data_IF_834369387845
#
_entry.id   IF_834369387845
#
_cell.length_a   1.000
_cell.length_b   1.000
_cell.length_c   1.000
_cell.angle_alpha   90.00
_cell.angle_beta   90.00
_cell.angle_gamma   90.00
#
_symmetry.space_group_name_H-M   'P 1'
#
loop_
_entity.id
_entity.type
_entity.pdbx_description
1 polymer ?
#
# COMPACT_ATOMS: atom_id res chain seq x y z
N UNK A 1 9.74 -15.56 -13.08
CA UNK A 1 10.88 -15.86 -12.30
C UNK A 1 11.16 -14.36 -11.36
N UNK A 2 11.13 -13.38 -11.99
CA UNK A 2 11.36 -12.20 -11.55
C UNK A 2 9.85 -12.21 -10.17
N UNK A 3 8.80 -11.96 -10.81
CA UNK A 3 7.62 -11.91 -9.62
C UNK A 3 8.01 -12.67 -8.75
N UNK A 4 8.17 -13.75 -8.89
CA UNK A 4 8.66 -14.78 -7.28
C UNK A 4 9.51 -14.16 -7.03
N UNK A 5 11.02 -13.98 -7.32
CA UNK A 5 11.99 -13.18 -6.59
C UNK A 5 11.27 -11.68 -6.31
N UNK A 6 10.94 -10.79 -6.24
CA UNK A 6 10.25 -9.58 -5.83
C UNK A 6 8.96 -9.77 -4.49
N UNK A 7 8.10 -11.13 -5.01
CA UNK A 7 7.55 -11.27 -4.03
C UNK A 7 7.98 -12.08 -2.96
N UNK A 8 8.99 -12.74 -2.53
CA UNK A 8 9.84 -13.30 -1.58
C UNK A 8 10.51 -12.50 -1.25
N UNK A 9 11.32 -11.29 -1.72
CA UNK A 9 11.90 -10.18 -0.75
C UNK A 9 11.06 -9.38 -0.27
N UNK A 10 9.90 -9.04 -0.75
CA UNK A 10 8.87 -7.95 -0.17
C UNK A 10 8.24 -8.97 1.12
N UNK A 11 7.84 -10.24 1.20
CA UNK A 11 7.73 -10.98 1.82
C UNK A 11 8.20 -11.42 3.31
N UNK A 12 9.62 -11.54 3.10
CA UNK A 12 10.40 -11.77 3.96
C UNK A 12 11.42 -10.30 4.46
N UNK A 13 10.79 -9.16 4.62
CA UNK A 13 11.30 -7.91 4.75
C UNK A 13 10.70 -7.78 5.92
N UNK A 14 12.32 -7.45 6.90
CA UNK A 14 12.04 -7.31 8.38
C UNK A 14 13.10 -6.26 8.73
N UNK A 15 12.68 -5.02 9.05
CA UNK A 15 11.45 -4.43 9.55
C UNK A 15 10.03 -4.64 8.16
N UNK A 16 8.88 -5.11 8.08
CA UNK A 16 7.80 -4.66 6.79
C UNK A 16 7.98 -3.61 6.37
N UNK A 17 8.50 -3.68 5.02
CA UNK A 17 8.08 -2.95 3.39
C UNK A 17 9.67 -2.94 3.25
N UNK A 18 9.33 -2.71 1.93
CA UNK A 18 11.06 -1.79 1.46
C UNK A 18 10.81 -1.18 0.57
N UNK A 19 12.13 -0.13 0.38
CA UNK A 19 12.41 0.93 -0.46
C UNK A 19 12.92 0.57 -1.76
N UNK A 20 12.47 1.10 -2.74
CA UNK A 20 13.22 0.33 -4.11
C UNK A 20 14.85 -0.26 -3.94
N UNK A 21 15.48 1.18 -3.18
CA UNK A 21 17.12 0.41 -3.06
C UNK A 21 16.99 -0.49 -2.08
N UNK A 22 16.54 -1.09 -1.36
CA UNK A 22 16.44 -2.06 -0.19
C UNK A 22 16.02 -3.50 -1.05
N UNK A 23 14.71 -3.15 -1.82
CA UNK A 23 14.22 -4.17 -2.82
C UNK A 23 15.59 -4.51 -3.55
N UNK A 24 16.06 -3.34 -4.14
CA UNK A 24 17.70 -3.94 -5.39
C UNK A 24 18.33 -4.77 -4.11
N UNK A 25 18.97 -4.19 -2.92
CA UNK A 25 19.59 -5.22 -2.38
C UNK A 25 19.06 -6.22 -1.65
N UNK A 26 17.89 -6.27 -1.69
CA UNK A 26 17.41 -7.95 -1.54
C UNK A 26 17.20 -9.01 -2.84
N UNK A 27 17.56 -8.24 -3.72
CA UNK A 27 17.89 -9.12 -4.96
C UNK A 27 18.80 -9.56 -5.52
N UNK A 28 19.82 -9.09 -4.24
CA UNK A 28 21.69 -8.93 -5.15
C UNK A 28 22.01 -7.63 -6.03
N UNK A 29 21.44 -6.35 -6.51
CA UNK A 29 21.62 -5.29 -7.31
C UNK A 29 22.82 -4.50 -6.75
N UNK A 30 22.71 -4.06 -4.95
CA UNK A 30 23.40 -2.91 -4.45
C UNK A 30 22.69 -2.00 -4.98
N UNK A 31 21.08 -1.77 -4.62
CA UNK A 31 20.45 -0.96 -4.91
C UNK A 31 19.63 -0.03 -6.11
N UNK A 32 20.56 -0.68 -7.27
CA UNK A 32 19.92 -0.65 -8.09
C UNK A 32 18.98 -1.23 -8.87
N UNK A 33 18.28 -1.43 -8.67
CA UNK A 33 17.22 -2.72 -9.69
C UNK A 33 16.75 -2.32 -10.79
N UNK A 34 17.28 -3.21 -11.60
CA UNK A 34 17.37 -3.41 -13.07
C UNK A 34 16.10 -2.95 -13.77
N UNK A 35 15.74 -2.31 -14.57
CA UNK A 35 14.82 -1.58 -15.44
C UNK A 35 13.51 -2.78 -15.65
N UNK A 36 14.29 -3.95 -16.14
CA UNK A 36 12.90 -4.67 -15.95
C UNK A 36 12.32 -5.21 -14.82
N UNK A 37 13.20 -5.74 -13.96
CA UNK A 37 12.99 -6.15 -12.68
C UNK A 37 11.77 -4.96 -12.21
N UNK A 38 12.07 -3.20 -11.96
CA UNK A 38 11.18 -2.80 -11.77
C UNK A 38 10.17 -2.58 -12.62
N UNK A 39 9.80 -2.54 -14.20
CA UNK A 39 9.04 -2.20 -14.76
C UNK A 39 8.41 -4.06 -13.76
N UNK A 40 8.59 -4.98 -13.67
CA UNK A 40 7.95 -6.36 -13.27
C UNK A 40 7.03 -5.77 -12.28
N UNK A 41 7.74 -4.82 -10.89
CA UNK A 41 7.67 -4.73 -9.65
C UNK A 41 6.10 -3.63 -10.25
N UNK A 42 6.26 -2.81 -10.86
CA UNK A 42 5.26 -1.55 -11.17
C UNK A 42 3.97 -2.45 -11.64
N UNK A 43 4.01 -3.82 -12.59
CA UNK A 43 2.77 -4.48 -12.86
C UNK A 43 2.88 -5.42 -11.99
N UNK A 44 3.19 -5.61 -11.26
CA UNK A 44 2.56 -6.30 -9.81
C UNK A 44 1.84 -5.58 -8.99
N UNK A 45 2.33 -4.15 -8.76
CA UNK A 45 1.76 -3.03 -7.96
C UNK A 45 0.17 -3.09 -8.90
N UNK A 46 0.35 -2.75 -10.31
CA UNK A 46 -1.04 -2.63 -10.50
C UNK A 46 -1.77 -3.53 -10.79
N UNK A 47 -1.53 -5.30 -10.08
CA UNK A 47 -2.36 -6.20 -10.06
C UNK A 47 -2.75 -6.55 -8.44
N UNK A 48 -2.48 -5.51 -8.03
CA UNK A 48 -2.50 -5.69 -6.58
C UNK A 48 -1.73 -6.99 -5.37
N UNK A 49 -0.45 -7.51 -6.54
CA UNK A 49 0.25 -8.65 -6.11
C UNK A 49 1.61 -7.74 -5.14
N UNK A 50 1.65 -6.69 -5.07
CA UNK A 50 2.49 -6.05 -3.67
C UNK A 50 1.74 -4.36 -3.91
N UNK A 51 2.05 -3.92 -2.69
CA UNK A 51 1.23 -2.81 -2.68
C UNK A 51 2.82 -1.69 -2.49
N UNK A 52 1.93 -0.74 -2.83
CA UNK A 52 3.46 0.51 -2.68
C UNK A 52 3.10 2.00 -2.13
N UNK A 53 3.08 2.01 -0.84
CA UNK A 53 2.66 3.86 -0.04
C UNK A 53 4.06 4.38 -0.36
N UNK A 54 3.58 5.59 -0.56
CA UNK A 54 5.00 6.45 -1.38
C UNK A 54 6.30 6.05 -1.29
N UNK A 55 7.11 5.71 -0.97
CA UNK A 55 8.34 5.36 -1.02
C UNK A 55 8.45 3.59 -0.87
N UNK A 56 7.42 3.43 0.10
CA UNK A 56 7.61 1.36 0.58
C UNK A 56 6.53 0.60 0.01
N UNK A 57 7.13 -0.08 0.00
CA UNK A 57 6.80 -1.76 -1.25
C UNK A 57 6.75 -2.37 0.22
N UNK A 58 5.02 -2.98 0.08
CA UNK A 58 4.45 -3.76 1.64
C UNK A 58 3.99 -5.39 0.60
N UNK A 59 4.08 -6.63 1.30
CA UNK A 59 3.41 -7.38 0.60
C UNK A 59 2.05 -7.08 0.62
N UNK A 60 1.80 -7.95 -0.49
CA UNK A 60 -0.39 -8.00 -0.33
C UNK A 60 -0.62 -8.65 0.77
N UNK A 61 -1.98 -8.65 1.01
CA UNK A 61 -2.58 -9.56 2.06
C UNK A 61 -3.12 -8.57 3.24
N UNK A 62 -3.27 -9.48 4.42
CA UNK A 62 -3.29 -9.05 6.06
C UNK A 62 -2.11 -8.18 6.49
N UNK A 63 -1.19 -7.34 7.30
CA UNK A 63 -1.25 -7.25 7.79
C UNK A 63 -0.54 -8.26 9.02
N UNK A 64 0.70 -8.33 9.39
CA UNK A 64 0.77 -9.26 10.45
C UNK A 64 1.03 -9.21 11.67
N UNK A 65 -0.01 -9.62 12.22
CA UNK A 65 -0.10 -9.28 13.50
C UNK A 65 1.35 -8.71 14.48
N UNK A 66 2.43 -9.02 14.32
CA UNK A 66 4.20 -8.63 14.67
C UNK A 66 4.26 -7.21 14.11
N UNK A 67 4.01 -7.25 12.68
CA UNK A 67 3.92 -5.73 12.58
C UNK A 67 3.03 -4.35 12.99
N UNK A 68 1.44 -5.04 13.53
CA UNK A 68 0.45 -4.16 14.39
C UNK A 68 1.22 -4.31 15.64
N UNK A 69 1.81 -5.09 16.55
CA UNK A 69 2.49 -4.64 17.76
C UNK A 69 3.40 -3.95 17.85
N UNK A 70 4.27 -4.08 16.84
CA UNK A 70 5.58 -3.36 16.86
C UNK A 70 5.07 -1.51 16.00
N UNK A 71 3.79 -1.34 15.70
CA UNK A 71 3.42 -0.16 15.29
C UNK A 71 2.26 0.48 16.20
N UNK A 72 2.47 0.24 17.57
CA UNK A 72 1.49 0.30 18.83
C UNK A 72 0.21 0.55 17.66
N UNK A 73 -0.17 -0.06 16.87
CA UNK A 73 -1.48 0.41 15.78
C UNK A 73 -2.66 0.72 16.97
N UNK A 74 -3.23 1.88 16.81
CA UNK A 74 -4.71 2.26 16.83
C UNK A 74 -5.40 2.12 15.88
N UNK A 75 -6.45 0.93 15.61
CA UNK A 75 -7.36 1.22 14.50
C UNK A 75 -8.41 2.93 14.24
N UNK A 76 -8.50 3.34 12.96
CA UNK A 76 -8.95 4.25 12.50
C UNK A 76 -10.45 3.81 13.45
N UNK A 77 -11.35 4.89 13.86
CA UNK A 77 -12.93 5.05 14.20
C UNK A 77 -13.43 4.39 12.71
N UNK A 78 -14.92 4.01 13.26
CA UNK A 78 -15.32 3.84 11.62
C UNK A 78 -15.69 5.29 11.02
N UNK A 79 -16.37 5.97 11.53
CA UNK A 79 -16.01 7.63 10.69
C UNK A 79 -15.10 8.42 10.14
N UNK A 80 -13.65 7.90 10.66
CA UNK A 80 -12.54 8.48 10.11
C UNK A 80 -12.24 7.72 8.68
N UNK A 81 -12.50 5.63 9.12
CA UNK A 81 -12.56 5.33 7.84
C UNK A 81 -13.11 5.71 6.66
N UNK A 82 -14.25 5.68 6.92
CA UNK A 82 -15.62 6.23 6.21
C UNK A 82 -15.52 7.67 5.55
N UNK A 83 -14.90 8.40 6.01
CA UNK A 83 -14.91 10.13 5.66
C UNK A 83 -13.46 9.58 4.11
N UNK A 84 -12.25 8.24 5.02
CA UNK A 84 -11.32 8.42 3.93
C UNK A 84 -11.61 7.68 2.85
N UNK A 85 -12.36 6.70 2.61
CA UNK A 85 -13.22 6.17 1.89
C UNK A 85 -13.96 7.45 1.13
N UNK A 86 -14.90 7.82 1.41
CA UNK A 86 -15.28 9.25 0.68
C UNK A 86 -14.55 9.95 -0.12
N UNK A 87 -13.26 10.48 0.27
CA UNK A 87 -13.06 11.22 0.44
C UNK A 87 -11.64 10.81 -0.81
N UNK A 88 -11.58 9.57 -1.17
CA UNK A 88 -10.82 8.69 -2.04
C UNK A 88 -11.55 8.61 -3.41
N UNK A 89 -12.99 8.42 -3.36
CA UNK A 89 -13.99 8.40 -4.20
C UNK A 89 -14.76 9.00 -4.69
N UNK A 90 -14.53 10.66 -4.26
CA UNK A 90 -14.46 12.31 -4.77
C UNK A 90 -13.47 12.20 -5.54
N UNK A 91 -12.26 11.40 -5.47
CA UNK A 91 -10.96 11.56 -6.88
C UNK A 91 -11.50 10.21 -8.06
N UNK A 92 -10.34 10.33 -9.21
CA UNK A 92 -10.21 9.21 -9.84
C UNK A 92 -9.45 8.59 -9.58
N UNK A 93 -8.63 9.42 -8.54
CA UNK A 93 -6.73 8.83 -8.51
C UNK A 93 -6.61 9.73 -6.91
N UNK A 94 -6.07 9.12 -5.82
CA UNK A 94 -5.52 9.71 -5.27
C UNK A 94 -3.75 9.34 -4.43
N UNK A 95 -2.80 10.19 -4.43
CA UNK A 95 -1.69 9.83 -3.97
C UNK A 95 -1.63 9.21 -2.51
N UNK A 96 -0.66 8.33 -2.17
CA UNK A 96 -0.54 8.07 -0.05
C UNK A 96 -0.48 9.68 0.21
N UNK A 97 0.75 10.41 -0.54
CA UNK A 97 1.17 11.96 -0.08
C UNK A 97 -0.57 13.00 0.26
N UNK A 98 -1.17 12.54 -0.62
CA UNK A 98 -2.25 13.90 -0.69
C UNK A 98 -3.43 13.31 0.41
N UNK A 99 -3.49 11.63 0.74
CA UNK A 99 -3.98 11.09 2.06
C UNK A 99 -2.95 11.40 2.93
N UNK A 100 -2.38 11.67 3.31
CA UNK A 100 -1.85 11.50 4.55
C UNK A 100 -1.76 13.27 4.93
N UNK A 101 -1.39 13.74 4.18
CA UNK A 101 -2.02 15.49 4.02
C UNK A 101 -3.08 15.83 4.80
N UNK A 102 -3.96 15.41 3.79
CA UNK A 102 -5.47 15.17 4.09
C UNK A 102 -5.68 15.31 5.59
N UNK A 103 -5.50 14.10 6.01
CA UNK A 103 -5.67 13.16 7.64
C UNK A 103 -4.37 13.53 8.51
N UNK A 104 -4.01 14.15 8.38
CA UNK A 104 -2.53 14.55 9.39
C UNK A 104 -3.13 14.88 10.65
N UNK A 105 -4.07 15.24 10.92
CA UNK A 105 -4.31 15.45 12.41
C UNK A 105 -5.62 14.53 12.86
N UNK A 106 -6.06 13.59 12.22
CA UNK A 106 -7.06 12.92 13.04
C UNK A 106 -6.72 10.99 12.89
N UNK A 107 -5.18 11.06 11.90
CA UNK A 107 -4.24 9.85 12.62
C UNK A 107 -3.11 10.57 11.99
N UNK A 108 -1.59 9.66 12.92
CA UNK A 108 -0.30 9.41 12.11
C UNK A 108 -0.35 8.36 11.13
N UNK A 109 1.05 8.81 10.49
CA UNK A 109 1.38 8.50 9.37
C UNK A 109 0.88 7.07 9.38
N UNK A 110 1.22 6.23 10.66
CA UNK A 110 1.76 4.56 10.29
C UNK A 110 0.51 4.10 10.55
N UNK A 111 -0.13 4.67 11.46
CA UNK A 111 -2.04 4.25 11.45
C UNK A 111 -2.53 4.24 10.07
N UNK A 112 -2.68 5.97 9.17
CA UNK A 112 -2.73 5.40 8.16
C UNK A 112 -2.25 4.53 6.94
N UNK A 113 -1.32 4.14 7.52
CA UNK A 113 -0.48 3.38 6.28
C UNK A 113 -1.20 1.58 6.61
N UNK A 114 -1.33 1.34 7.88
CA UNK A 114 -1.79 0.08 8.18
C UNK A 114 -3.40 0.36 7.48
N UNK A 115 -4.06 0.58 7.94
CA UNK A 115 -5.61 0.98 7.45
C UNK A 115 -5.73 1.18 5.67
N UNK A 116 -4.86 1.84 5.22
CA UNK A 116 -4.89 1.76 3.83
C UNK A 116 -4.56 0.56 3.26
N UNK A 117 -3.28 -0.38 4.12
CA UNK A 117 -2.99 -1.30 3.95
C UNK A 117 -4.11 -2.78 4.16
N UNK A 118 -4.97 -2.62 5.25
CA UNK A 118 -6.47 -2.88 5.19
C UNK A 118 -7.20 -3.71 4.32
N UNK A 119 -7.61 -1.95 4.18
CA UNK A 119 -8.67 -1.67 2.98
C UNK A 119 -8.32 -2.13 1.47
N UNK A 120 -6.95 -1.94 1.15
CA UNK A 120 -6.17 -2.61 0.00
C UNK A 120 -6.90 -4.33 -0.12
N UNK A 121 -6.40 -4.73 1.34
CA UNK A 121 -6.54 -6.35 1.41
C UNK A 121 -7.80 -6.93 1.43
N UNK A 122 -8.91 -5.63 1.67
CA UNK A 122 -10.47 -6.01 1.62
C UNK A 122 -10.81 -5.74 0.60
N UNK A 123 -10.26 -5.34 0.05
CA UNK A 123 -10.55 -4.60 -1.55
C UNK A 123 -12.22 -3.46 -1.69
N UNK A 124 -11.87 -2.97 -1.05
CA UNK A 124 -12.10 -1.72 -0.80
C UNK A 124 -11.83 -0.74 -1.43
N UNK A 125 -10.20 -0.68 -1.40
CA UNK A 125 -8.91 0.27 -2.12
C UNK A 125 -8.75 -0.54 -3.45
N UNK A 126 -7.93 0.36 -4.12
CA UNK A 126 -7.47 -0.69 -5.41
C UNK A 126 -6.25 0.56 -5.65
N UNK A 127 -5.02 -0.29 -6.05
CA UNK A 127 -3.79 0.93 -6.61
C UNK A 127 -4.31 0.48 -8.42
N UNK A 128 -3.36 1.78 -9.08
CA UNK A 128 -3.36 2.34 -10.57
C UNK A 128 -1.90 1.88 -10.74
N UNK A 129 -1.47 2.15 -11.84
CA UNK A 129 -0.38 1.53 -12.60
C UNK A 129 0.84 2.44 -11.58
N UNK A 130 0.65 3.72 -11.19
CA UNK A 130 1.13 4.79 -10.87
C UNK A 130 1.06 4.90 -8.85
N UNK A 131 0.78 3.56 -8.40
CA UNK A 131 0.43 3.16 -7.19
C UNK A 131 -0.49 4.55 -6.55
N UNK A 132 -1.30 5.54 -7.27
CA UNK A 132 -2.42 5.83 -6.82
C UNK A 132 -3.33 5.11 -6.48
N UNK A 133 -4.40 5.70 -5.35
CA UNK A 133 -5.62 4.52 -4.89
C UNK A 133 -6.70 5.29 -5.43
N UNK A 134 -7.57 4.01 -5.52
CA UNK A 134 -9.04 4.05 -5.92
C UNK A 134 -10.04 3.20 -5.21
N UNK A 135 -11.31 4.00 -5.35
CA UNK A 135 -12.74 3.33 -4.20
C UNK A 135 -12.63 2.49 -4.98
N UNK A 136 -12.80 0.73 -4.10
CA UNK A 136 -13.87 0.05 -4.79
C UNK A 136 -14.89 -0.06 -4.60
N UNK A 137 -16.28 0.19 -5.12
CA UNK A 137 -17.33 0.42 -4.78
C UNK A 137 -18.27 -1.15 -4.24
N UNK A 138 -18.81 -1.71 -3.31
CA UNK A 138 -19.29 -3.32 -3.77
C UNK A 138 -20.96 -2.89 -3.99
N UNK A 139 -21.24 -4.09 -4.64
CA UNK A 139 -22.10 -3.90 -5.49
C UNK A 139 -23.27 -3.59 -4.64
N UNK A 140 -23.57 -2.42 -4.78
CA UNK A 140 -25.12 -2.09 -3.84
C UNK A 140 -24.51 -0.21 -3.57
N UNK A 141 -23.23 -0.04 -3.39
CA UNK A 141 -22.88 1.30 -3.09
C UNK A 141 -23.09 2.32 -4.63
N UNK A 142 -23.98 3.45 -3.85
CA UNK A 142 -23.85 4.49 -5.38
C UNK A 142 -22.59 5.15 -5.19
N UNK A 143 -22.22 5.69 -6.30
CA UNK A 143 -21.57 6.31 -6.49
C UNK A 143 -22.07 8.17 -6.84
N UNK A 144 -21.36 8.68 -5.87
CA UNK A 144 -22.28 10.41 -5.80
C UNK A 144 -21.65 11.17 -7.11
#
# INVERSE_FOLDING_TARGET
MAEMLISNAVNNADPPGLTWGQLGDALGFDAQMPSYYKKKAWSMIANQKIYKLGQVIYPSGPVKQSELELLKYTHLTNTIRDSLLDYIGQHKTVSYSNICDKFKNDADRKTLEVELRNLLNERRLKLDKNASFQRVYSPGEHRY
#
